data_IF_583492397291
#
_entry.id   IF_583492397291
#
_cell.length_a   1.000
_cell.length_b   1.000
_cell.length_c   1.000
_cell.angle_alpha   90.00
_cell.angle_beta   90.00
_cell.angle_gamma   90.00
#
_symmetry.space_group_name_H-M   'P 1'
#
loop_
_entity.id
_entity.type
_entity.pdbx_description
1 polymer ?
#
# COMPACT_ATOMS: atom_id res chain seq x y z
N UNK A 1 -3.50 2.13 7.05
CA UNK A 1 -2.52 1.07 7.10
C UNK A 1 -0.72 1.38 6.59
N UNK A 2 -0.83 2.08 5.55
CA UNK A 2 0.56 2.35 4.49
C UNK A 2 1.47 2.67 5.68
N UNK A 3 0.95 4.11 5.90
CA UNK A 3 1.84 5.18 6.85
C UNK A 3 2.65 4.33 8.05
N UNK A 4 1.84 3.84 8.48
CA UNK A 4 2.21 3.03 10.13
C UNK A 4 3.19 2.31 9.49
N UNK A 5 2.32 1.33 8.79
CA UNK A 5 3.85 0.11 8.59
C UNK A 5 4.60 0.58 7.99
N UNK A 6 5.09 2.00 6.80
CA UNK A 6 6.29 2.19 6.34
C UNK A 6 6.70 3.29 7.68
N UNK A 7 6.30 3.73 8.67
CA UNK A 7 7.15 4.23 9.79
C UNK A 7 7.58 3.11 10.77
N UNK A 8 6.82 1.78 10.85
CA UNK A 8 7.68 0.56 11.70
C UNK A 8 8.73 -0.07 10.86
N UNK A 9 8.64 0.30 9.66
CA UNK A 9 9.85 -0.52 8.95
C UNK A 9 10.94 0.93 8.90
N UNK A 10 10.80 2.20 9.15
CA UNK A 10 11.76 3.30 9.20
C UNK A 10 13.17 2.73 10.04
N UNK A 11 12.70 2.33 11.16
CA UNK A 11 14.04 2.46 12.03
C UNK A 11 15.36 1.44 11.39
N UNK A 12 15.08 0.38 10.70
CA UNK A 12 15.31 -0.39 9.91
C UNK A 12 16.39 -0.38 8.85
N UNK A 13 16.07 1.21 8.21
CA UNK A 13 16.85 1.33 7.12
C UNK A 13 17.96 1.86 7.68
N UNK A 14 18.65 2.76 6.35
CA UNK A 14 19.78 3.68 6.37
C UNK A 14 20.03 4.81 6.66
N UNK A 15 18.51 5.20 6.98
CA UNK A 15 18.38 6.56 7.46
C UNK A 15 18.94 7.12 8.37
N UNK A 16 19.54 8.31 8.61
CA UNK A 16 20.37 9.06 9.89
C UNK A 16 19.10 9.06 11.14
N UNK A 17 19.37 8.39 12.32
CA UNK A 17 18.54 8.00 13.45
C UNK A 17 17.84 9.05 14.29
N UNK A 18 18.49 10.81 13.82
CA UNK A 18 17.42 11.95 14.01
C UNK A 18 15.86 11.44 13.46
N UNK A 19 15.70 11.12 11.97
CA UNK A 19 14.70 11.02 11.15
C UNK A 19 13.79 9.51 11.44
N UNK A 20 14.42 7.95 12.25
CA UNK A 20 14.14 7.57 12.43
C UNK A 20 12.50 7.74 14.11
N UNK A 21 13.69 8.29 14.85
CA UNK A 21 13.20 9.31 16.24
C UNK A 21 12.14 9.59 15.47
N UNK A 22 11.86 10.43 14.76
CA UNK A 22 10.72 11.43 14.38
C UNK A 22 9.62 10.38 13.54
N UNK A 23 10.52 9.57 12.52
CA UNK A 23 9.29 8.79 12.46
C UNK A 23 8.31 7.82 13.25
N UNK A 24 9.34 7.41 14.03
CA UNK A 24 8.62 6.56 15.21
C UNK A 24 7.71 7.37 16.29
N UNK A 25 7.80 8.88 16.53
CA UNK A 25 6.86 9.70 17.27
C UNK A 25 5.73 10.18 16.63
N UNK A 26 5.95 10.35 14.90
CA UNK A 26 4.80 10.68 14.02
C UNK A 26 3.82 9.54 13.95
N UNK A 27 3.97 7.91 14.16
CA UNK A 27 2.68 6.95 14.52
C UNK A 27 1.59 7.40 15.33
N UNK A 28 2.10 7.27 16.81
CA UNK A 28 0.50 7.94 17.37
C UNK A 28 -0.04 8.89 17.08
N UNK A 29 0.43 10.12 16.25
CA UNK A 29 0.16 11.63 15.94
C UNK A 29 -0.59 10.92 14.42
N UNK A 30 -0.37 10.44 13.51
CA UNK A 30 -0.63 10.08 12.51
C UNK A 30 -2.18 8.88 12.87
N UNK A 31 -2.05 8.06 14.06
CA UNK A 31 -3.27 7.39 13.92
C UNK A 31 -4.43 8.49 15.03
N UNK A 32 -3.72 9.39 15.61
CA UNK A 32 -5.07 10.31 16.38
C UNK A 32 -5.41 11.23 15.25
N UNK A 33 -4.84 11.74 14.16
CA UNK A 33 -5.22 12.76 13.66
C UNK A 33 -6.51 11.99 12.35
N UNK A 34 -5.67 10.59 11.72
CA UNK A 34 -6.68 9.42 10.99
C UNK A 34 -7.97 9.29 12.35
N UNK A 35 -8.18 8.84 13.35
CA UNK A 35 -9.62 9.12 14.09
C UNK A 35 -10.25 10.14 14.47
N UNK A 36 -9.66 11.07 13.86
CA UNK A 36 -10.45 12.38 14.67
C UNK A 36 -10.44 12.86 13.12
N UNK A 37 -10.38 12.75 11.93
CA UNK A 37 -11.09 13.18 10.81
C UNK A 37 -11.61 12.25 10.61
N UNK A 38 -12.10 11.34 10.54
CA UNK A 38 -13.10 10.15 10.38
C UNK A 38 -14.30 10.87 11.54
N UNK A 39 -14.44 10.73 13.17
CA UNK A 39 -15.10 11.29 13.77
C UNK A 39 -15.64 12.55 13.27
N UNK A 40 -14.87 13.32 13.02
CA UNK A 40 -15.64 14.84 12.50
C UNK A 40 -16.01 14.54 11.09
N UNK A 41 -15.88 13.60 10.06
CA UNK A 41 -16.29 13.74 8.77
C UNK A 41 -16.87 13.01 8.45
N UNK A 42 -16.70 11.75 8.91
CA UNK A 42 -17.61 10.84 8.55
C UNK A 42 -17.99 9.66 9.54
N UNK A 43 -19.07 10.52 10.63
CA UNK A 43 -19.37 9.53 11.80
C UNK A 43 -20.21 8.40 11.54
N UNK A 44 -20.63 8.40 10.42
CA UNK A 44 -21.78 7.40 9.89
C UNK A 44 -21.03 6.03 9.46
N UNK A 45 -19.70 6.24 8.76
CA UNK A 45 -19.12 5.24 8.56
C UNK A 45 -18.45 4.47 9.73
N UNK A 46 -18.37 4.62 11.65
CA UNK A 46 -17.42 4.72 12.03
C UNK A 46 -17.78 3.32 12.90
N UNK A 47 -19.01 2.57 12.42
CA UNK A 47 -19.66 1.29 12.77
C UNK A 47 -18.80 0.13 11.95
N UNK A 48 -18.09 0.12 10.63
CA UNK A 48 -17.28 -0.31 9.97
C UNK A 48 -16.25 -0.15 9.68
N UNK A 49 -15.79 0.55 10.58
CA UNK A 49 -13.80 1.65 10.48
C UNK A 49 -12.86 -0.17 11.01
N UNK A 50 -13.31 -0.60 12.20
CA UNK A 50 -12.28 -1.67 12.64
C UNK A 50 -12.21 -2.93 11.34
N UNK A 51 -13.17 -3.42 11.00
CA UNK A 51 -13.06 -4.46 10.41
C UNK A 51 -12.65 -3.83 8.84
N UNK A 52 -12.77 -2.57 8.41
CA UNK A 52 -12.13 -1.78 6.90
C UNK A 52 -10.56 -1.75 7.30
N UNK A 53 -10.27 -1.30 8.18
CA UNK A 53 -8.14 -1.29 8.93
C UNK A 53 -8.15 -2.26 8.75
N UNK A 54 -8.63 -3.66 9.35
CA UNK A 54 -8.30 -4.96 9.02
C UNK A 54 -8.10 -5.29 7.64
N UNK A 55 -9.08 -5.18 7.00
CA UNK A 55 -9.10 -5.88 5.25
C UNK A 55 -7.76 -4.69 4.94
N UNK A 56 -8.03 -3.52 5.22
CA UNK A 56 -6.45 -3.09 4.07
C UNK A 56 -5.63 -3.40 5.07
N UNK A 57 -4.94 -4.08 5.77
CA UNK A 57 -4.35 -4.04 6.63
C UNK A 57 -3.40 -5.78 6.29
N UNK A 58 -4.69 -6.40 6.38
CA UNK A 58 -4.31 -8.12 5.22
C UNK A 58 -3.91 -7.20 4.18
N UNK A 59 -4.54 -6.31 2.99
CA UNK A 59 -4.06 -6.34 1.77
C UNK A 59 -2.57 -6.20 1.85
N UNK A 60 -2.24 -4.73 2.38
CA UNK A 60 -0.77 -4.32 2.44
C UNK A 60 0.23 -5.44 3.49
N UNK A 61 -0.26 -6.28 4.13
CA UNK A 61 0.81 -7.71 4.05
C UNK A 61 1.03 -8.23 3.50
N UNK A 62 -0.32 -8.47 2.39
CA UNK A 62 -0.19 -9.79 1.04
C UNK A 62 0.69 -8.85 0.54
N UNK A 63 0.21 -7.66 0.12
CA UNK A 63 1.41 -6.65 -0.93
C UNK A 63 2.73 -7.41 -0.46
N UNK A 64 3.35 -6.77 0.80
CA UNK A 64 5.34 -6.89 1.48
C UNK A 64 5.56 -7.82 1.60
N UNK A 65 4.31 -8.83 1.59
CA UNK A 65 4.83 -10.72 0.91
C UNK A 65 5.19 -10.97 0.13
N UNK A 66 4.40 -10.31 -1.09
CA UNK A 66 4.44 -10.36 -2.56
C UNK A 66 5.87 -9.81 -2.78
N UNK A 67 6.05 -8.51 -2.61
CA UNK A 67 7.55 -7.97 -2.63
C UNK A 67 8.12 -8.81 -1.98
N UNK A 68 8.52 -8.97 -1.22
CA UNK A 68 9.53 -10.07 -0.30
C UNK A 68 9.97 -11.27 -1.10
N UNK A 69 8.66 -11.61 -1.68
CA UNK A 69 9.06 -13.16 -2.60
C UNK A 69 9.96 -12.67 -3.86
N UNK A 70 9.61 -11.67 -4.50
CA UNK A 70 10.30 -10.72 -5.50
C UNK A 70 11.65 -10.53 -5.11
N UNK A 71 12.33 -9.73 -3.72
CA UNK A 71 13.41 -10.25 -3.39
C UNK A 71 14.12 -11.66 -3.25
N UNK A 72 13.61 -12.32 -2.82
CA UNK A 72 14.08 -13.64 -2.36
C UNK A 72 14.16 -13.91 -3.61
N UNK A 73 13.69 -14.40 -4.86
CA UNK A 73 13.86 -14.40 -6.25
C UNK A 73 15.23 -13.86 -6.81
N UNK A 74 15.55 -12.66 -6.58
CA UNK A 74 16.44 -11.60 -7.49
C UNK A 74 17.91 -12.02 -5.95
N UNK A 75 17.60 -13.04 -5.53
CA UNK A 75 19.21 -13.42 -4.21
C UNK A 75 19.33 -12.03 -3.41
N UNK A 76 18.75 -10.73 -3.01
CA UNK A 76 18.99 -9.52 -2.92
C UNK A 76 18.65 -9.68 -1.25
N UNK A 77 18.89 -10.72 0.14
CA UNK A 77 18.59 -10.33 1.40
C UNK A 77 19.43 -9.63 2.15
N UNK A 78 20.55 -8.74 1.99
CA UNK A 78 20.67 -8.01 2.63
C UNK A 78 20.44 -6.81 3.48
N UNK A 79 19.68 -6.14 1.97
CA UNK A 79 18.96 -4.62 2.19
C UNK A 79 17.31 -5.03 1.98
N UNK A 80 16.91 -6.03 2.18
CA UNK A 80 15.45 -6.34 2.01
C UNK A 80 14.37 -5.74 2.50
N UNK A 81 14.59 -5.15 3.68
CA UNK A 81 14.23 -4.29 4.85
C UNK A 81 14.15 -2.54 4.05
N UNK A 82 14.95 -2.10 3.54
CA UNK A 82 15.50 -1.46 3.04
C UNK A 82 14.31 -1.02 1.57
N UNK A 83 14.23 -2.27 0.73
CA UNK A 83 13.50 -2.35 -0.69
C UNK A 83 12.06 -2.14 -0.19
N UNK A 84 12.01 -3.16 0.85
CA UNK A 84 10.48 -3.32 1.70
C UNK A 84 9.59 -1.68 2.19
N UNK A 85 10.60 -0.96 2.96
CA UNK A 85 10.60 0.39 3.05
C UNK A 85 9.92 1.40 1.87
N UNK A 86 10.85 1.36 0.90
CA UNK A 86 11.02 2.12 0.09
C UNK A 86 9.72 1.46 -1.06
N UNK A 87 9.46 0.36 -1.40
CA UNK A 87 7.89 -0.16 -1.75
C UNK A 87 6.79 0.22 -0.68
N UNK A 88 6.83 0.70 0.18
CA UNK A 88 5.80 1.25 1.43
C UNK A 88 6.04 2.50 0.80
N UNK A 89 6.53 3.51 0.91
CA UNK A 89 6.81 4.92 0.50
C UNK A 89 6.12 5.25 -0.80
N UNK A 90 6.57 4.20 -2.02
CA UNK A 90 6.22 4.30 -3.17
C UNK A 90 4.79 4.63 -3.31
N UNK A 91 3.92 3.23 -2.67
CA UNK A 91 2.70 2.71 -2.62
C UNK A 91 2.07 4.51 -1.86
N UNK A 92 2.60 5.06 -0.86
CA UNK A 92 1.95 6.03 0.19
C UNK A 92 1.94 6.93 -1.75
N UNK A 93 2.90 7.39 -2.23
CA UNK A 93 2.62 8.50 -3.32
C UNK A 93 2.19 7.90 -4.50
N UNK A 94 2.17 6.48 -5.01
CA UNK A 94 1.06 6.02 -5.65
C UNK A 94 -0.15 6.45 -5.32
N UNK A 95 -0.86 6.27 -4.09
CA UNK A 95 -2.11 6.92 -3.84
C UNK A 95 -2.61 8.91 -4.16
N UNK A 96 -1.63 9.13 -4.64
CA UNK A 96 -1.81 10.60 -4.57
C UNK A 96 -2.30 11.19 -5.88
N UNK A 97 -3.06 11.65 -6.34
CA UNK A 97 -4.10 11.64 -7.79
C UNK A 97 -3.34 12.63 -8.59
N UNK A 98 -1.61 12.06 -8.50
CA UNK A 98 -1.08 13.04 -9.56
C UNK A 98 -0.71 11.52 -11.19
N UNK A 99 -1.10 10.60 -10.94
CA UNK A 99 -0.57 9.59 -11.92
C UNK A 99 -2.23 8.57 -11.95
N UNK A 100 -2.41 8.13 -13.34
CA UNK A 100 -3.56 7.09 -13.43
C UNK A 100 -2.67 6.06 -12.80
N UNK A 101 -3.10 5.85 -11.58
CA UNK A 101 -3.25 3.92 -11.52
C UNK A 101 -1.56 3.86 -10.78
N UNK A 102 -0.97 4.95 -10.04
CA UNK A 102 0.55 4.99 -9.66
C UNK A 102 1.42 4.93 -10.66
N UNK A 103 0.96 4.59 -11.99
CA UNK A 103 1.89 4.70 -13.44
C UNK A 103 3.19 5.75 -13.18
N UNK A 104 4.78 5.63 -13.58
CA UNK A 104 5.15 6.64 -13.15
C UNK A 104 5.45 7.03 -12.34
N UNK A 105 4.81 7.13 -11.20
CA UNK A 105 5.33 7.86 -9.46
C UNK A 105 5.73 6.94 -8.51
N UNK A 106 5.55 5.60 -8.80
CA UNK A 106 5.82 4.31 -7.90
C UNK A 106 7.43 4.28 -8.61
N UNK A 107 8.03 3.98 -9.98
CA UNK A 107 8.69 4.54 -10.92
C UNK A 107 9.82 5.18 -10.33
N UNK A 108 9.34 6.77 -10.30
CA UNK A 108 10.23 7.53 -9.94
C UNK A 108 10.47 7.55 -8.33
N UNK A 109 9.45 6.90 -7.47
CA UNK A 109 10.17 6.92 -6.48
C UNK A 109 10.85 5.74 -5.50
N UNK A 110 11.22 4.70 -6.87
CA UNK A 110 11.98 3.77 -6.49
C UNK A 110 13.19 4.04 -7.14
N UNK A 111 13.30 5.16 -8.20
CA UNK A 111 14.78 5.80 -8.56
C UNK A 111 15.30 6.46 -7.81
N UNK A 112 14.62 7.66 -6.77
CA UNK A 112 15.14 8.76 -6.40
C UNK A 112 15.33 7.90 -4.66
N UNK A 113 14.42 6.65 -4.27
CA UNK A 113 14.98 6.38 -3.62
C UNK A 113 15.71 5.32 -2.89
N UNK A 114 15.96 4.42 -4.17
CA UNK A 114 17.03 3.43 -4.24
C UNK A 114 18.58 4.78 -4.62
N UNK A 115 18.91 5.41 -4.84
CA UNK A 115 19.43 6.55 -5.21
C UNK A 115 20.29 7.35 -3.51
N UNK A 116 18.87 7.39 -2.92
CA UNK A 116 19.74 8.16 -1.43
C UNK A 116 19.62 7.07 -0.35
N UNK A 117 19.37 5.85 -1.17
CA UNK A 117 19.38 4.50 -0.31
C UNK A 117 20.70 4.29 -0.35
N UNK A 118 21.12 4.25 -1.07
CA UNK A 118 22.23 3.27 -1.77
C UNK A 118 22.20 1.94 -1.98
N UNK A 119 20.78 2.22 -2.74
CA UNK A 119 20.01 0.17 -3.11
C UNK A 119 20.59 0.46 -4.62
N UNK A 120 20.28 -0.94 -5.38
CA UNK A 120 20.52 -1.37 -6.68
C UNK A 120 19.39 -0.61 -7.27
N UNK A 121 19.58 -0.14 -8.41
CA UNK A 121 18.70 0.92 -9.11
C UNK A 121 17.53 0.06 -10.09
N UNK A 122 18.95 -0.92 -10.42
CA UNK A 122 17.74 -1.72 -11.77
C UNK A 122 16.86 -2.61 -10.76
N UNK A 123 17.16 -3.38 -9.77
CA UNK A 123 16.33 -4.07 -9.09
C UNK A 123 15.51 -3.07 -8.42
N UNK A 124 15.49 -2.07 -7.86
CA UNK A 124 14.28 -1.34 -7.53
C UNK A 124 13.45 -0.97 -8.65
N UNK A 125 14.08 -0.58 -9.53
CA UNK A 125 12.92 -0.90 -11.09
C UNK A 125 11.71 -1.93 -10.99
N UNK A 126 13.04 -3.12 -11.03
CA UNK A 126 12.30 -4.19 -11.60
C UNK A 126 11.11 -4.80 -10.37
N UNK A 127 11.81 -4.64 -9.43
CA UNK A 127 10.79 -4.58 -8.26
C UNK A 127 9.17 -4.13 -8.33
N UNK A 128 9.31 -2.95 -8.54
CA UNK A 128 8.50 -2.02 -8.79
C UNK A 128 7.10 -2.03 -10.26
N UNK A 129 8.01 -2.74 -11.57
CA UNK A 129 7.18 -3.16 -12.66
C UNK A 129 6.95 -4.87 -12.37
N UNK A 130 7.31 -5.27 -11.68
CA UNK A 130 7.26 -6.76 -11.56
C UNK A 130 6.25 -6.78 -10.18
N UNK A 131 6.42 -6.02 -9.55
CA UNK A 131 4.59 -5.71 -8.55
C UNK A 131 3.36 -5.32 -9.70
N UNK A 132 4.09 -4.50 -10.15
CA UNK A 132 2.74 -3.70 -10.98
C UNK A 132 2.15 -4.62 -11.83
N UNK A 133 3.24 -5.86 -12.76
CA UNK A 133 2.93 -6.64 -13.66
C UNK A 133 1.38 -8.22 -12.82
N UNK A 134 2.14 -8.27 -11.76
CA UNK A 134 1.41 -8.81 -11.02
C UNK A 134 0.09 -8.85 -10.57
N UNK A 135 -0.30 -7.21 -9.96
CA UNK A 135 -1.41 -7.01 -9.60
C UNK A 135 -2.13 -6.38 -10.54
N UNK A 136 -1.69 -6.05 -12.19
CA UNK A 136 -2.34 -6.12 -12.84
C UNK A 136 -3.03 -7.77 -13.06
N UNK A 137 -2.27 -8.72 -13.24
CA UNK A 137 -2.84 -10.27 -13.42
C UNK A 137 -4.26 -10.01 -12.50
N UNK A 138 -3.91 -9.80 -11.38
CA UNK A 138 -4.66 -10.42 -10.43
C UNK A 138 -5.79 -9.80 -10.08
N UNK A 139 -5.81 -7.90 -10.75
CA UNK A 139 -6.90 -7.17 -11.32
C UNK A 139 -7.50 -7.75 -12.45
N UNK A 140 -7.32 -8.46 -13.38
CA UNK A 140 -7.56 -8.70 -14.67
C UNK A 140 -8.71 -10.09 -13.87
N UNK A 141 -8.78 -10.92 -12.92
CA UNK A 141 -9.79 -12.00 -12.37
C UNK A 141 -10.61 -11.48 -11.90
N UNK A 142 -10.27 -10.07 -11.55
CA UNK A 142 -11.82 -9.28 -10.82
C UNK A 142 -12.83 -8.92 -11.89
N UNK A 143 -11.90 -8.52 -12.87
CA UNK A 143 -12.80 -8.60 -14.48
C UNK A 143 -13.68 -9.92 -14.71
N UNK A 144 -13.23 -10.58 -14.32
CA UNK A 144 -13.92 -12.41 -14.37
C UNK A 144 -15.54 -11.89 -13.72
N UNK A 145 -14.70 -11.81 -12.41
CA UNK A 145 -16.49 -12.00 -11.64
C UNK A 145 -17.37 -10.55 -12.03
N UNK A 146 -16.89 -9.22 -12.42
CA UNK A 146 -17.49 -8.56 -12.58
C UNK A 146 -18.69 -8.58 -13.42
N UNK A 147 -18.34 -9.55 -14.46
CA UNK A 147 -18.53 -9.92 -16.02
C UNK A 147 -19.62 -10.93 -15.55
N UNK A 148 -19.56 -11.75 -14.83
CA UNK A 148 -20.24 -12.87 -14.69
C UNK A 148 -20.73 -12.48 -12.90
N UNK A 149 -21.96 -11.13 -13.17
CA UNK A 149 -22.51 -10.78 -12.44
C UNK A 149 -23.76 -11.89 -11.71
N UNK A 150 -24.04 -12.96 -12.56
CA UNK A 150 -25.20 -14.13 -11.69
C UNK A 150 -24.71 -14.28 -10.11
N UNK A 151 -22.69 -14.43 -9.69
CA UNK A 151 -22.29 -14.98 -8.95
C UNK A 151 -22.69 -14.11 -7.50
N UNK A 152 -22.46 -13.06 -7.87
CA UNK A 152 -23.05 -11.43 -6.95
C UNK A 152 -24.43 -11.23 -6.33
N UNK A 153 -25.15 -12.40 -6.64
CA UNK A 153 -26.73 -12.13 -5.73
C UNK A 153 -27.11 -10.82 -5.65
N UNK A 154 -26.75 -10.05 -6.46
CA UNK A 154 -27.02 -8.15 -6.43
C UNK A 154 -28.74 -8.22 -6.41
N UNK A 155 -29.48 -8.03 -5.29
CA UNK A 155 -30.67 -7.69 -5.42
C UNK A 155 -30.92 -6.16 -5.64
N UNK A 156 -31.31 -5.84 -6.86
CA UNK A 156 -31.07 -4.32 -7.53
C UNK A 156 -32.74 -4.30 -6.19
N UNK A 157 -31.48 -3.00 -5.52
CA UNK A 157 -32.89 -2.03 -4.57
C UNK A 157 -34.23 -1.91 -5.18
N UNK A 158 -34.30 -2.52 -6.60
CA UNK A 158 -35.33 -1.58 -7.56
C UNK A 158 -36.72 -2.10 -7.04
N UNK A 159 -36.62 -3.53 -6.36
CA UNK A 159 -37.96 -3.96 -6.01
C UNK A 159 -38.69 -3.95 -4.39
N UNK A 160 -37.63 -2.86 -3.83
CA UNK A 160 -38.71 -2.07 -2.53
C UNK A 160 -39.59 -1.08 -3.40
N UNK A 161 -40.66 -1.77 -4.02
CA UNK A 161 -42.15 -0.66 -4.04
C UNK A 161 -42.59 0.00 -2.82
N UNK A 162 -42.62 1.00 -3.03
CA UNK A 162 -43.54 1.45 -1.65
C UNK A 162 -45.01 0.94 -2.08
N UNK A 163 -45.48 0.16 -1.14
CA UNK A 163 -47.35 -0.18 -1.19
C UNK A 163 -47.73 0.79 -0.03
#
# INVERSE_FOLDING_TARGET
ALFVLAMLLAPFTVIPDLYKYIALGLIPVSIAVYYLAISKFFSDFRQGLNLTNLYSLGVQTAQLISAWFILLANHHHDQALAYLFLFLVSSIVATLPFTIGGIGSREITFLFGAEIMQLDIHLSIALSLLFYVITALVSLSGIYYSLYSKALNIKLASEVSPG
#
